data_IF_368581027304
#
_entry.id   IF_368581027304
#
_cell.length_a   1.000
_cell.length_b   1.000
_cell.length_c   1.000
_cell.angle_alpha   90.00
_cell.angle_beta   90.00
_cell.angle_gamma   90.00
#
_symmetry.space_group_name_H-M   'P 1'
#
loop_
_entity.id
_entity.type
_entity.pdbx_description
1 polymer ?
#
# COMPACT_ATOMS: atom_id res chain seq x y z
N UNK A 1 0.64 34.80 -8.95
CA UNK A 1 -0.53 34.80 -8.12
C UNK A 1 -1.24 33.26 -7.84
N UNK A 2 -0.71 32.51 -7.84
CA UNK A 2 -1.54 31.32 -7.64
C UNK A 2 -1.03 29.80 -6.70
N UNK A 3 -0.54 30.70 -5.49
CA UNK A 3 0.01 29.05 -4.84
C UNK A 3 -0.59 28.87 -3.39
N UNK A 4 -1.53 30.11 -3.35
CA UNK A 4 -2.31 29.69 -2.34
C UNK A 4 -3.83 28.78 -1.93
N UNK A 5 -4.08 28.28 -3.38
CA UNK A 5 -5.29 27.05 -3.15
C UNK A 5 -4.50 25.89 -3.62
N UNK A 6 -3.03 25.88 -3.37
CA UNK A 6 -2.38 24.72 -4.15
C UNK A 6 -1.91 24.11 -2.20
N UNK A 7 -1.10 25.01 -1.36
CA UNK A 7 -1.47 24.36 -0.17
C UNK A 7 -2.10 24.43 0.47
N UNK A 8 -3.18 25.05 0.52
CA UNK A 8 -4.42 25.03 1.14
C UNK A 8 -5.46 23.39 0.68
N UNK A 9 -4.89 23.15 -0.63
CA UNK A 9 -5.24 21.73 -1.10
C UNK A 9 -5.11 20.58 -0.50
N UNK A 10 -3.44 20.86 -0.31
CA UNK A 10 -2.52 19.97 0.90
C UNK A 10 -2.85 19.40 1.64
N UNK A 11 -2.80 21.24 2.53
CA UNK A 11 -3.26 21.05 4.44
C UNK A 11 -4.70 20.21 4.52
N UNK A 12 -5.69 20.62 3.39
CA UNK A 12 -7.39 20.18 3.96
C UNK A 12 -7.35 18.97 3.47
N UNK A 13 -6.39 17.91 2.75
CA UNK A 13 -6.34 16.63 2.14
C UNK A 13 -5.38 16.00 3.20
N UNK A 14 -4.30 16.33 3.91
CA UNK A 14 -3.72 15.57 4.39
C UNK A 14 -3.53 13.86 4.47
N UNK A 15 -4.20 12.83 3.18
CA UNK A 15 -3.61 11.81 2.92
C UNK A 15 -3.29 12.01 1.35
N UNK A 16 -3.01 12.87 0.50
CA UNK A 16 -2.06 13.14 -0.48
C UNK A 16 -0.73 12.32 0.12
N UNK A 17 -0.22 11.26 -0.94
CA UNK A 17 1.02 10.46 -0.11
C UNK A 17 1.91 11.56 0.30
N UNK A 18 2.29 11.64 1.59
CA UNK A 18 3.61 12.04 2.00
C UNK A 18 4.94 11.14 1.27
N UNK A 19 5.66 11.82 0.72
CA UNK A 19 6.94 11.37 -0.15
C UNK A 19 7.27 10.30 0.64
N UNK A 20 7.59 10.29 2.10
CA UNK A 20 7.97 10.08 3.22
C UNK A 20 7.09 8.06 3.26
N UNK A 21 5.97 8.36 3.66
CA UNK A 21 4.50 7.25 3.47
C UNK A 21 5.11 6.26 2.33
N UNK A 22 5.01 6.99 1.15
CA UNK A 22 5.30 6.33 -0.20
C UNK A 22 6.37 5.67 0.03
N UNK A 23 7.69 6.55 0.39
CA UNK A 23 8.77 5.49 0.32
C UNK A 23 9.21 4.35 1.25
N UNK A 24 8.41 4.27 2.91
CA UNK A 24 8.50 3.51 3.54
C UNK A 24 7.80 2.41 3.15
N UNK A 25 6.63 2.57 2.67
CA UNK A 25 5.68 1.50 1.95
C UNK A 25 5.85 0.78 0.89
N UNK A 26 6.85 1.51 -0.27
CA UNK A 26 7.54 0.92 -1.05
C UNK A 26 9.00 -0.05 -0.79
N UNK A 27 9.54 0.49 0.09
CA UNK A 27 10.65 -0.13 0.61
C UNK A 27 9.98 -1.40 1.40
N UNK A 28 9.36 -1.49 2.45
CA UNK A 28 8.64 -2.55 2.78
C UNK A 28 8.59 -3.73 1.75
N UNK A 29 7.49 -3.09 0.84
CA UNK A 29 7.23 -4.23 0.00
C UNK A 29 8.63 -4.34 -0.81
N UNK A 30 9.89 -4.12 -1.15
CA UNK A 30 10.48 -4.57 -1.85
C UNK A 30 11.22 -5.54 -0.66
N UNK A 31 11.55 -5.48 0.21
CA UNK A 31 12.09 -6.42 1.40
C UNK A 31 11.26 -7.37 1.79
N UNK A 32 9.73 -7.27 1.89
CA UNK A 32 9.32 -8.67 1.93
C UNK A 32 9.12 -9.39 0.29
N UNK A 33 9.39 -8.86 -0.56
CA UNK A 33 9.63 -9.93 -1.69
C UNK A 33 10.66 -10.28 -2.12
N UNK A 34 12.13 -9.93 -1.46
CA UNK A 34 12.96 -10.39 -1.64
C UNK A 34 13.45 -11.62 -0.83
N UNK A 35 12.98 -11.53 0.17
CA UNK A 35 12.59 -12.68 1.16
C UNK A 35 11.77 -13.96 0.44
N UNK A 36 11.21 -14.05 -0.81
CA UNK A 36 10.46 -14.46 -1.41
C UNK A 36 11.42 -15.68 -2.42
N UNK A 37 10.78 -17.07 -2.55
CA UNK A 37 11.56 -17.93 -3.37
C UNK A 37 10.60 -18.73 -4.55
N UNK A 38 9.14 -17.99 -4.43
CA UNK A 38 8.18 -18.22 -5.04
C UNK A 38 7.40 -17.27 -6.19
N UNK A 39 5.98 -17.81 -6.69
CA UNK A 39 5.05 -17.07 -6.95
C UNK A 39 4.32 -16.62 -6.27
N UNK A 40 3.52 -15.30 -5.98
CA UNK A 40 2.21 -14.94 -5.27
C UNK A 40 1.29 -15.51 -5.84
N UNK A 41 0.34 -15.87 -4.87
CA UNK A 41 -0.99 -15.68 -4.70
C UNK A 41 -1.70 -14.24 -4.29
N UNK A 42 -3.10 -14.32 -4.34
CA UNK A 42 -4.13 -13.24 -3.69
C UNK A 42 -3.23 -12.85 -2.12
N UNK A 43 -3.60 -14.19 -1.72
CA UNK A 43 -3.44 -14.10 -0.22
C UNK A 43 -2.30 -13.07 0.60
N UNK A 44 -1.00 -14.11 -0.55
CA UNK A 44 0.53 -13.67 0.08
C UNK A 44 0.55 -12.40 -0.49
N UNK A 45 0.21 -11.37 -1.67
CA UNK A 45 -0.27 -10.11 -2.18
C UNK A 45 -0.66 -8.92 -1.40
N UNK A 46 -1.64 -9.82 -0.80
CA UNK A 46 -2.75 -8.69 0.49
C UNK A 46 -1.74 -8.80 1.39
N UNK A 47 -1.03 -9.86 2.14
CA UNK A 47 -0.35 -9.75 3.02
C UNK A 47 0.97 -8.68 3.10
N UNK A 48 1.30 -8.96 2.45
CA UNK A 48 2.82 -8.02 1.86
C UNK A 48 2.31 -6.23 2.11
N UNK A 49 1.42 -6.22 1.26
CA UNK A 49 0.10 -4.79 1.20
C UNK A 49 0.01 -4.27 2.48
N UNK A 50 -0.52 -5.40 3.06
CA UNK A 50 -0.78 -4.80 4.69
C UNK A 50 0.06 -4.72 5.33
N UNK A 51 0.89 -5.77 5.93
CA UNK A 51 2.33 -5.49 6.58
C UNK A 51 3.23 -4.18 6.05
N UNK A 52 3.35 -4.34 4.76
CA UNK A 52 4.33 -2.83 4.23
C UNK A 52 3.34 -1.75 4.57
N UNK A 53 1.96 -1.24 4.79
CA UNK A 53 1.29 -0.12 4.91
C UNK A 53 1.71 -0.04 6.74
N UNK A 54 1.53 -1.35 7.61
CA UNK A 54 1.68 -1.48 9.13
C UNK A 54 2.93 -0.41 9.37
N UNK A 55 4.17 -0.80 8.59
CA UNK A 55 5.62 -0.58 8.96
C UNK A 55 5.68 1.01 9.04
N UNK A 56 4.43 1.43 8.59
CA UNK A 56 4.70 3.16 8.54
C UNK A 56 4.60 3.59 9.77
N UNK A 57 5.58 4.76 10.26
CA UNK A 57 5.34 5.09 11.90
C UNK A 57 4.10 5.77 12.17
N UNK A 58 3.67 5.77 13.19
CA UNK A 58 2.36 6.91 13.67
C UNK A 58 1.04 6.77 12.74
N UNK A 59 1.51 5.84 11.88
CA UNK A 59 -0.02 4.86 11.45
C UNK A 59 -0.52 3.90 12.25
N UNK A 60 -1.39 3.65 11.76
CA UNK A 60 -2.64 2.48 12.88
C UNK A 60 -3.38 2.02 11.01
N UNK A 61 -2.70 0.81 11.11
CA UNK A 61 -3.54 -0.27 10.01
C UNK A 61 -4.36 -1.24 10.74
N UNK A 62 -6.04 -1.48 10.00
CA UNK A 62 -6.73 -1.97 10.28
C UNK A 62 -7.45 -3.02 9.18
N UNK A 63 -7.79 -4.13 8.29
CA UNK A 63 -8.54 -4.44 7.62
C UNK A 63 -10.06 -3.43 7.72
N UNK A 64 -10.74 -3.37 6.36
CA UNK A 64 -12.10 -2.57 6.97
C UNK A 64 -13.37 -4.04 7.28
N UNK A 65 -14.17 -3.94 7.41
CA UNK A 65 -14.95 -4.44 7.70
C UNK A 65 -15.83 -4.88 6.08
N UNK A 66 -15.93 -5.86 5.39
CA UNK A 66 -15.93 -6.30 4.15
C UNK A 66 -17.57 -5.71 3.57
N UNK A 67 -18.05 -6.31 4.42
CA UNK A 67 -19.91 -5.55 4.82
C UNK A 67 -19.61 -3.86 4.80
N UNK A 68 -19.49 -3.35 5.06
CA UNK A 68 -19.36 -1.74 5.19
C UNK A 68 -18.82 -1.51 4.25
N UNK A 69 -17.32 -1.39 4.42
CA UNK A 69 -16.10 -0.84 2.70
C UNK A 69 -16.08 -1.74 1.79
N UNK A 70 -16.30 -2.93 1.51
CA UNK A 70 -16.42 -3.64 0.81
C UNK A 70 -14.71 -4.36 1.08
N UNK A 71 -14.72 -5.37 -0.56
CA UNK A 71 -13.44 -6.18 -0.53
C UNK A 71 -11.97 -5.16 -0.49
N UNK A 72 -11.09 -6.04 -0.06
CA UNK A 72 -9.90 -5.47 -0.14
C UNK A 72 -9.87 -3.63 0.24
N UNK A 73 -10.18 -3.63 1.73
CA UNK A 73 -10.67 -2.10 1.95
C UNK A 73 -9.15 -1.73 3.20
N UNK A 74 -8.55 -1.23 3.51
CA UNK A 74 -7.78 -0.97 4.52
C UNK A 74 -8.16 0.39 5.39
N UNK A 75 -8.50 0.47 6.36
CA UNK A 75 -8.39 1.48 7.16
C UNK A 75 -6.90 1.71 7.54
N UNK A 76 -6.43 3.73 7.25
CA UNK A 76 -5.18 3.61 7.84
C UNK A 76 -5.68 4.94 8.73
N UNK A 77 -5.03 5.04 9.77
CA UNK A 77 -5.50 6.69 10.85
C UNK A 77 -4.43 6.85 11.39
N UNK A 78 -3.99 8.03 11.34
CA UNK A 78 -3.54 8.86 12.33
C UNK A 78 -4.21 9.09 13.62
N UNK A 79 -3.82 10.02 14.52
CA UNK A 79 -4.17 10.91 15.88
C UNK A 79 -5.69 11.54 15.32
N UNK A 80 -5.36 12.38 13.82
CA UNK A 80 -6.21 13.20 13.38
C UNK A 80 -7.51 12.64 12.70
N UNK A 81 -6.35 11.79 11.92
CA UNK A 81 -7.88 11.01 10.30
C UNK A 81 -7.52 9.99 9.95
N UNK A 82 -8.68 9.60 9.40
CA UNK A 82 -8.92 8.25 8.91
C UNK A 82 -9.23 8.52 7.98
N UNK A 83 -8.12 7.10 6.63
CA UNK A 83 -8.39 7.16 5.44
C UNK A 83 -9.04 5.63 5.38
N UNK A 84 -9.79 5.48 3.77
CA UNK A 84 -10.09 4.15 3.28
C UNK A 84 -9.83 4.30 2.25
N UNK A 85 -8.46 2.96 2.08
CA UNK A 85 -7.68 2.49 1.03
C UNK A 85 -8.38 1.37 0.19
N UNK A 86 -8.76 1.64 -0.90
CA UNK A 86 -8.99 0.33 -2.27
C UNK A 86 -7.50 -0.24 -2.34
N UNK A 87 -7.19 -1.14 -1.75
CA UNK A 87 -5.81 -1.94 -2.47
C UNK A 87 -5.73 -2.58 -3.68
N UNK A 88 -7.13 -2.91 -4.17
CA UNK A 88 -7.24 -3.86 -4.96
C UNK A 88 -6.40 -3.70 -6.23
N UNK A 89 -5.96 -2.72 -6.61
CA UNK A 89 -5.08 -2.33 -7.72
C UNK A 89 -3.58 -2.46 -7.05
N UNK A 90 -3.07 -2.51 -6.11
CA UNK A 90 -1.79 -2.54 -5.84
C UNK A 90 -1.48 -3.94 -5.40
N UNK A 91 -2.35 -5.03 -5.08
CA UNK A 91 -2.40 -6.74 -4.69
C UNK A 91 -2.35 -7.35 -6.30
N UNK A 92 -3.55 -6.60 -7.52
CA UNK A 92 -3.06 -7.02 -8.45
C UNK A 92 -1.54 -6.57 -9.19
N UNK A 93 -1.42 -5.51 -9.09
CA UNK A 93 0.25 -4.83 -9.98
C UNK A 93 1.17 -5.90 -9.08
N UNK A 94 1.14 -5.40 -7.77
CA UNK A 94 1.53 -6.31 -7.13
C UNK A 94 2.23 -8.15 -7.12
N UNK A 95 1.08 -8.68 -7.51
CA UNK A 95 1.43 -9.88 -8.15
C UNK A 95 1.75 -10.67 -9.79
N UNK A 96 0.79 -9.37 -10.54
CA UNK A 96 1.67 -9.24 -11.66
C UNK A 96 3.36 -9.34 -12.49
N UNK A 97 4.00 -7.87 -11.50
CA UNK A 97 5.04 -7.33 -11.59
C UNK A 97 6.10 -8.74 -10.67
N UNK A 98 5.50 -9.28 -9.49
CA UNK A 98 6.35 -9.99 -8.96
C UNK A 98 6.69 -11.77 -9.48
N UNK A 99 5.27 -11.74 -10.08
CA UNK A 99 5.07 -13.62 -10.57
C UNK A 99 5.88 -13.41 -12.51
N UNK A 100 6.04 -12.15 -13.05
CA UNK A 100 6.65 -11.62 -13.99
C UNK A 100 7.71 -12.34 -14.10
N UNK A 101 8.27 -10.99 -12.67
CA UNK A 101 10.15 -11.02 -12.20
C UNK A 101 10.12 -12.61 -12.74
N UNK A 102 9.90 -13.54 -11.42
CA UNK A 102 9.71 -14.87 -10.95
C UNK A 102 9.56 -16.37 -12.23
N UNK A 103 9.44 -15.67 -13.05
CA UNK A 103 8.64 -16.80 -13.65
C UNK A 103 9.99 -16.65 -14.92
N UNK A 104 10.51 -15.18 -15.73
CA UNK A 104 11.91 -14.77 -16.16
C UNK A 104 13.12 -15.36 -15.80
N UNK A 105 13.44 -15.28 -14.27
CA UNK A 105 14.36 -16.01 -13.82
C UNK A 105 14.93 -17.35 -13.83
N UNK A 106 13.68 -18.19 -13.28
CA UNK A 106 13.52 -19.23 -13.79
C UNK A 106 12.57 -20.60 -15.09
N UNK A 107 13.51 -19.80 -16.21
CA UNK A 107 13.58 -19.76 -17.61
C UNK A 107 14.81 -20.74 -17.82
N UNK A 108 15.70 -20.82 -17.59
CA UNK A 108 17.01 -21.63 -17.35
C UNK A 108 17.28 -22.64 -17.02
#
# INVERSE_FOLDING_TARGET
MNNLNTALLEESLGILPNKEITKIFFHSIMAELSELQEEIGDYTAKEIVFRSLDRIPNVKVEWGDPRIYGKNRVLMGTQEKIAVLDITPVIQALKLVWNTYFSSQNTY
#
